data_IF_272837981262
#
_entry.id   IF_272837981262
#
_cell.length_a   1.000
_cell.length_b   1.000
_cell.length_c   1.000
_cell.angle_alpha   90.00
_cell.angle_beta   90.00
_cell.angle_gamma   90.00
#
_symmetry.space_group_name_H-M   'P 1'
#
loop_
_entity.id
_entity.type
_entity.pdbx_description
1 polymer ?
#
# COMPACT_ATOMS: atom_id res chain seq x y z
N UNK A 1 -12.78 10.47 3.80
CA UNK A 1 -12.08 9.05 4.39
C UNK A 1 -11.79 9.85 5.70
N UNK A 2 -11.74 8.38 6.86
CA UNK A 2 -11.29 8.77 8.14
C UNK A 2 -9.54 8.37 8.44
N UNK A 3 -8.54 8.72 9.18
CA UNK A 3 -7.62 8.09 9.32
C UNK A 3 -7.36 8.32 11.44
N UNK A 4 -6.25 6.94 11.23
CA UNK A 4 -6.25 6.52 12.74
C UNK A 4 -4.61 7.72 12.94
N UNK A 5 -3.47 7.66 11.92
CA UNK A 5 -2.44 8.96 12.64
C UNK A 5 -1.97 8.83 10.76
N UNK A 6 -0.72 9.90 11.09
CA UNK A 6 0.09 10.21 9.86
C UNK A 6 1.51 9.71 10.41
N UNK A 7 2.37 9.06 10.37
CA UNK A 7 3.37 8.72 10.94
C UNK A 7 4.41 8.88 10.09
N UNK A 8 5.22 9.95 10.42
CA UNK A 8 6.46 10.76 9.98
C UNK A 8 7.79 9.92 9.83
N UNK A 9 8.61 9.65 8.78
CA UNK A 9 10.18 9.01 8.87
C UNK A 9 9.83 7.49 8.77
N UNK A 10 8.91 7.09 8.80
CA UNK A 10 8.51 5.51 8.44
C UNK A 10 9.85 4.75 7.92
N UNK A 11 10.38 4.00 7.79
CA UNK A 11 11.14 3.10 7.32
C UNK A 11 10.78 1.24 7.33
N UNK A 12 9.48 0.83 7.31
CA UNK A 12 8.67 0.28 7.60
C UNK A 12 7.98 -0.62 6.57
N UNK A 13 7.08 0.83 6.43
CA UNK A 13 5.95 -0.03 5.21
C UNK A 13 6.29 0.67 3.87
N UNK A 14 7.44 0.44 3.65
CA UNK A 14 8.30 0.48 2.14
C UNK A 14 9.28 1.13 1.92
N UNK A 15 9.92 0.68 0.73
CA UNK A 15 11.58 1.47 0.93
C UNK A 15 11.74 3.04 0.71
N UNK A 16 12.80 3.29 1.82
CA UNK A 16 13.30 4.69 2.03
C UNK A 16 12.62 5.01 2.85
N UNK A 17 13.08 6.79 3.39
CA UNK A 17 12.14 6.89 4.59
C UNK A 17 10.64 7.60 4.02
N UNK A 18 9.89 7.24 4.78
CA UNK A 18 8.33 7.23 4.30
C UNK A 18 7.45 8.14 4.64
N UNK A 19 6.38 9.39 4.54
CA UNK A 19 5.22 9.09 4.91
C UNK A 19 4.16 7.99 5.07
N UNK A 20 3.63 7.94 6.05
CA UNK A 20 2.25 6.87 6.45
C UNK A 20 1.02 6.95 6.66
N UNK A 21 0.37 7.35 6.02
CA UNK A 21 -1.68 7.37 6.38
C UNK A 21 -1.92 6.01 6.38
N UNK A 22 -2.27 6.19 7.90
CA UNK A 22 -2.88 5.03 8.59
C UNK A 22 -4.52 5.20 8.07
N UNK A 23 -5.39 4.56 7.32
CA UNK A 23 -6.66 5.37 6.84
C UNK A 23 -7.97 3.99 8.25
N UNK A 24 -8.81 4.68 8.28
CA UNK A 24 -10.05 3.84 8.79
C UNK A 24 -11.04 3.11 7.73
N UNK A 25 -11.67 1.95 7.88
CA UNK A 25 -12.52 1.63 7.28
C UNK A 25 -12.02 0.53 6.69
N UNK A 26 -11.98 -1.05 6.86
CA UNK A 26 -11.89 -2.54 6.32
C UNK A 26 -12.74 -3.44 6.43
N UNK A 27 -13.25 -3.94 5.17
CA UNK A 27 -14.48 -4.65 5.15
C UNK A 27 -13.34 -6.37 5.26
N UNK A 28 -12.31 -6.79 5.19
CA UNK A 28 -11.82 -7.91 5.01
C UNK A 28 -11.80 -8.40 6.33
N UNK A 29 -11.64 -8.00 7.46
CA UNK A 29 -11.56 -8.41 8.65
C UNK A 29 -10.77 -9.40 9.00
N UNK A 30 -9.40 -9.56 8.44
CA UNK A 30 -8.80 -10.46 8.75
C UNK A 30 -8.18 -11.11 9.88
N UNK A 31 -8.28 -12.84 9.95
CA UNK A 31 -8.06 -13.50 11.51
C UNK A 31 -6.56 -12.88 12.28
N UNK A 32 -6.05 -12.62 12.93
CA UNK A 32 -5.06 -12.01 13.14
C UNK A 32 -4.56 -10.32 12.82
N UNK A 33 -5.27 -10.00 12.17
CA UNK A 33 -5.19 -8.48 11.74
C UNK A 33 -3.76 -7.31 12.86
N UNK A 34 -3.38 -6.85 12.09
CA UNK A 34 -2.07 -6.15 12.98
C UNK A 34 -2.72 -5.10 13.08
N UNK A 35 -3.56 -4.37 12.56
CA UNK A 35 -4.75 -2.99 13.04
C UNK A 35 -6.05 -3.19 12.78
N UNK A 36 -6.48 -4.04 13.98
CA UNK A 36 -8.00 -4.31 14.21
C UNK A 36 -8.80 -3.61 14.31
N UNK A 37 -8.02 -1.99 14.82
CA UNK A 37 -8.98 -1.17 15.36
C UNK A 37 -8.87 0.01 14.09
N UNK A 38 -8.16 -0.29 12.83
CA UNK A 38 -8.81 0.57 11.97
C UNK A 38 -10.06 -0.04 11.41
N UNK A 39 -10.76 -1.13 11.86
CA UNK A 39 -11.80 -1.78 10.88
C UNK A 39 -13.03 -0.58 10.47
N UNK A 40 -13.56 -0.11 11.89
CA UNK A 40 -13.97 1.15 12.03
C UNK A 40 -13.66 2.07 10.98
N UNK A 41 -14.85 2.33 9.54
CA UNK A 41 -15.02 3.18 9.02
C UNK A 41 -15.43 4.68 9.57
N UNK A 42 -15.70 4.65 10.90
CA UNK A 42 -15.83 6.24 11.77
C UNK A 42 -15.01 6.18 12.86
N UNK A 43 -14.09 5.36 12.94
CA UNK A 43 -12.66 5.24 13.23
C UNK A 43 -11.80 6.19 13.53
N UNK A 44 -10.71 7.10 13.97
CA UNK A 44 -10.22 7.90 13.63
C UNK A 44 -10.37 9.15 13.70
N UNK A 45 -9.51 9.91 12.94
CA UNK A 45 -10.11 11.56 12.57
C UNK A 45 -10.90 11.76 11.70
N UNK A 46 -11.25 12.19 10.79
CA UNK A 46 -11.50 13.10 9.91
C UNK A 46 -10.58 13.60 9.32
N UNK A 47 -10.21 13.13 8.12
CA UNK A 47 -9.01 13.97 7.47
C UNK A 47 -9.49 15.07 6.40
N UNK A 48 -9.32 16.16 7.53
CA UNK A 48 -9.65 17.30 6.71
C UNK A 48 -8.64 18.19 6.44
N UNK A 49 -8.39 19.23 5.78
CA UNK A 49 -7.73 20.32 5.14
C UNK A 49 -6.52 20.59 5.73
N UNK A 50 -6.44 20.60 7.24
CA UNK A 50 -5.02 20.62 8.48
C UNK A 50 -4.38 19.55 8.02
N UNK A 51 -5.09 18.33 8.47
CA UNK A 51 -4.64 16.94 7.97
C UNK A 51 -3.31 16.53 7.06
N UNK A 52 -4.45 17.35 5.72
CA UNK A 52 -3.88 17.53 4.34
C UNK A 52 -2.59 18.03 4.54
N UNK A 53 -2.50 19.26 4.85
CA UNK A 53 -1.21 20.39 5.33
C UNK A 53 -0.19 19.52 5.86
N UNK A 54 -0.46 19.13 7.00
CA UNK A 54 0.48 18.19 7.68
C UNK A 54 1.30 17.02 6.73
N UNK A 55 0.09 16.29 6.16
CA UNK A 55 1.07 15.57 5.44
C UNK A 55 1.60 15.91 4.16
N UNK A 56 1.39 16.83 3.21
CA UNK A 56 2.03 17.76 2.55
C UNK A 56 3.38 18.16 3.20
N UNK A 57 3.62 18.66 3.88
CA UNK A 57 4.32 19.74 4.79
C UNK A 57 5.99 18.20 4.77
N UNK A 58 5.21 16.91 5.54
CA UNK A 58 5.84 16.04 5.47
C UNK A 58 6.63 15.56 4.27
N UNK A 59 5.90 15.30 3.44
CA UNK A 59 6.16 15.07 1.74
C UNK A 59 7.11 16.15 1.14
N UNK A 60 7.02 17.24 1.40
CA UNK A 60 8.04 18.35 1.27
C UNK A 60 9.23 17.97 1.35
N UNK A 61 9.89 17.23 2.17
CA UNK A 61 10.64 16.85 3.29
C UNK A 61 12.03 16.19 1.61
N UNK A 62 13.19 17.05 1.25
CA UNK A 62 13.56 16.38 0.22
C UNK A 62 14.11 15.00 0.85
N UNK A 63 14.79 14.43 1.94
CA UNK A 63 14.90 13.22 2.60
C UNK A 63 13.48 12.06 2.78
N UNK A 64 12.54 12.28 2.17
CA UNK A 64 11.44 11.77 2.05
C UNK A 64 10.95 11.20 1.13
N UNK A 65 11.28 9.63 0.82
CA UNK A 65 11.04 8.97 -0.41
C UNK A 65 9.57 9.07 -0.98
N UNK A 66 8.78 9.24 -0.17
CA UNK A 66 7.30 8.82 -0.49
C UNK A 66 6.17 8.93 0.54
N UNK A 67 5.30 8.32 0.09
CA UNK A 67 3.85 7.92 0.82
C UNK A 67 3.93 6.58 1.24
N UNK A 68 3.07 5.75 1.86
CA UNK A 68 2.23 4.81 2.13
C UNK A 68 0.85 4.84 2.52
N UNK A 69 0.02 4.04 1.85
CA UNK A 69 -1.44 3.80 2.16
C UNK A 69 -1.94 3.14 2.73
N UNK A 70 -1.89 2.46 3.99
CA UNK A 70 -2.44 1.51 4.88
C UNK A 70 -3.14 1.58 5.62
N UNK A 71 -3.33 0.87 6.17
CA UNK A 71 -4.12 1.19 8.08
C UNK A 71 -5.39 0.06 8.00
N UNK A 72 -6.12 0.35 7.91
CA UNK A 72 -8.12 -0.49 7.16
C UNK A 72 -7.23 -0.42 5.78
N UNK A 73 -8.64 -0.39 5.25
CA UNK A 73 -8.22 -0.28 3.23
C UNK A 73 -8.18 1.15 2.45
N UNK A 74 -6.88 0.81 1.73
CA UNK A 74 -7.23 2.25 1.41
C UNK A 74 -8.17 2.66 0.28
N UNK A 75 -8.66 1.07 -0.26
CA UNK A 75 -9.78 0.68 -1.45
C UNK A 75 -10.72 0.58 -0.87
N UNK A 76 -11.19 0.63 0.33
CA UNK A 76 -12.53 0.81 0.62
C UNK A 76 -13.62 2.03 0.12
N UNK A 77 -14.52 1.12 0.16
CA UNK A 77 -15.12 1.96 -0.34
C UNK A 77 -15.47 3.70 -0.09
N UNK A 78 -15.39 3.98 1.60
CA UNK A 78 -15.19 4.98 2.35
C UNK A 78 -13.76 5.77 2.01
N UNK A 79 -13.07 5.24 1.46
CA UNK A 79 -11.98 6.15 1.04
C UNK A 79 -10.97 6.18 -0.43
N UNK A 80 -11.52 5.04 -1.18
CA UNK A 80 -11.00 4.95 -2.52
C UNK A 80 -11.08 6.16 -3.57
N UNK A 81 -12.43 7.15 -3.68
CA UNK A 81 -12.48 8.30 -4.27
C UNK A 81 -11.37 8.87 -3.82
N UNK A 82 -11.14 9.49 -2.38
CA UNK A 82 -10.41 10.39 -1.54
C UNK A 82 -8.98 10.08 -1.59
N UNK A 83 -8.78 9.03 -1.26
CA UNK A 83 -7.05 8.31 -2.06
C UNK A 83 -6.88 8.47 -3.72
N UNK A 84 -7.79 8.41 -4.44
CA UNK A 84 -7.63 8.68 -5.63
C UNK A 84 -7.39 9.84 -6.25
N UNK A 85 -7.62 11.09 -5.46
CA UNK A 85 -7.52 12.51 -5.71
C UNK A 85 -6.16 13.09 -4.96
N UNK A 86 -5.68 12.31 -3.95
CA UNK A 86 -4.63 12.37 -2.92
C UNK A 86 -3.76 12.06 -3.75
N UNK A 87 -3.97 11.01 -4.35
CA UNK A 87 -2.53 10.32 -5.09
C UNK A 87 -2.52 11.06 -6.40
N UNK A 88 -3.65 11.64 -7.11
CA UNK A 88 -3.47 12.79 -8.42
C UNK A 88 -2.69 13.86 -7.75
N UNK A 89 -3.28 14.52 -6.83
CA UNK A 89 -2.45 16.21 -6.18
C UNK A 89 -1.21 15.86 -6.12
N UNK A 90 -0.60 14.51 -5.28
CA UNK A 90 1.02 14.33 -4.70
C UNK A 90 1.44 13.95 -6.71
N UNK A 91 1.37 13.46 -7.23
CA UNK A 91 1.68 13.25 -8.83
C UNK A 91 1.77 14.21 -9.22
N UNK A 92 0.69 15.49 -9.46
CA UNK A 92 0.95 16.48 -9.59
C UNK A 92 1.84 17.84 -8.94
N UNK A 93 2.23 17.22 -7.69
CA UNK A 93 2.48 18.50 -7.00
C UNK A 93 4.50 17.99 -6.66
N UNK A 94 4.56 16.95 -6.01
CA UNK A 94 5.30 16.55 -5.78
C UNK A 94 5.91 14.69 -6.99
N UNK A 95 6.03 14.99 -8.48
CA UNK A 95 5.89 14.13 -9.07
C UNK A 95 7.18 12.95 -8.54
N UNK A 96 8.24 13.22 -7.52
CA UNK A 96 9.75 12.38 -7.88
C UNK A 96 9.26 11.32 -6.12
N UNK A 97 8.25 11.79 -5.47
CA UNK A 97 7.71 10.99 -4.54
C UNK A 97 6.80 10.01 -4.99
N UNK A 98 7.35 8.48 -4.19
CA UNK A 98 6.71 7.22 -4.71
C UNK A 98 5.84 7.14 -3.97
N UNK A 99 4.80 6.27 -4.49
CA UNK A 99 3.62 6.20 -3.76
C UNK A 99 3.42 4.53 -3.66
N UNK A 100 3.08 4.03 -2.26
CA UNK A 100 2.87 2.83 -1.98
C UNK A 100 1.72 2.59 -1.49
N UNK A 101 0.61 1.51 -1.90
CA UNK A 101 -0.56 1.42 -1.57
C UNK A 101 -1.08 -0.48 -1.36
N UNK A 102 -1.04 -0.72 0.04
CA UNK A 102 -1.57 -2.01 0.75
C UNK A 102 -3.14 -1.88 0.87
N UNK A 103 -3.75 -3.28 0.35
CA UNK A 103 -4.87 -3.55 0.16
C UNK A 103 -5.20 -5.24 0.58
N UNK A 104 -6.12 -5.43 0.98
CA UNK A 104 -6.52 -6.80 0.74
C UNK A 104 -7.70 -7.32 -0.07
N UNK A 105 -7.96 -6.32 -1.10
CA UNK A 105 -8.17 -7.15 -2.68
C UNK A 105 -6.64 -7.45 -3.23
N UNK A 106 -6.91 -8.14 -4.30
CA UNK A 106 -6.55 -8.81 -5.11
C UNK A 106 -5.92 -7.77 -6.17
N UNK A 107 -4.80 -7.76 -7.33
CA UNK A 107 -3.93 -6.90 -8.62
C UNK A 107 -5.29 -7.28 -9.22
N UNK A 108 -6.13 -8.14 -9.35
CA UNK A 108 -6.62 -8.69 -10.59
C UNK A 108 -8.03 -7.79 -10.34
N UNK A 109 -8.36 -7.68 -8.97
CA UNK A 109 -9.60 -6.70 -8.86
C UNK A 109 -9.45 -5.99 -9.02
N UNK A 110 -8.38 -5.06 -8.95
CA UNK A 110 -8.23 -3.42 -8.42
C UNK A 110 -8.02 -3.06 -9.73
N UNK A 111 -6.60 -3.84 -10.62
CA UNK A 111 -5.97 -3.05 -11.60
C UNK A 111 -6.97 -2.35 -12.20
N UNK A 112 -8.68 -2.33 -12.65
CA UNK A 112 -9.30 -1.50 -13.54
C UNK A 112 -9.70 -0.07 -12.57
N UNK A 113 -9.03 0.34 -11.18
CA UNK A 113 -9.22 1.70 -10.59
C UNK A 113 -8.30 2.41 -11.17
N UNK A 114 -8.67 3.70 -11.70
CA UNK A 114 -7.85 4.39 -12.65
C UNK A 114 -6.67 5.29 -12.03
N UNK A 115 -6.27 5.22 -10.39
CA UNK A 115 -5.22 5.84 -10.29
C UNK A 115 -4.24 4.94 -9.74
N UNK A 116 -4.90 3.37 -9.61
CA UNK A 116 -3.64 2.15 -9.56
C UNK A 116 -2.45 2.26 -10.52
N UNK A 117 -2.34 2.93 -11.71
CA UNK A 117 -1.43 2.99 -12.71
C UNK A 117 -0.45 4.12 -12.06
N UNK A 118 -0.99 5.24 -10.96
CA UNK A 118 -0.14 5.94 -10.76
C UNK A 118 0.94 5.54 -9.57
N UNK A 119 0.03 4.39 -8.66
CA UNK A 119 1.33 4.38 -7.35
C UNK A 119 2.11 3.41 -8.42
N UNK A 120 3.31 3.20 -7.17
CA UNK A 120 4.65 2.95 -7.72
C UNK A 120 4.84 1.89 -7.39
N UNK A 121 4.42 1.07 -6.30
CA UNK A 121 3.74 -0.15 -5.47
C UNK A 121 2.76 -0.54 -5.28
N UNK A 122 2.41 -1.85 -4.99
CA UNK A 122 0.92 -2.09 -4.55
C UNK A 122 1.02 -3.66 -3.51
N UNK A 123 0.85 -3.60 -2.66
CA UNK A 123 0.87 -5.03 -1.86
C UNK A 123 -0.45 -5.61 -1.72
N UNK A 124 -0.78 -6.14 -2.52
CA UNK A 124 -2.44 -7.13 -2.26
C UNK A 124 -2.73 -8.25 -1.30
N UNK A 125 -3.71 -8.52 -1.56
CA UNK A 125 -4.33 -9.59 -0.59
C UNK A 125 -4.34 -9.31 0.51
N UNK A 126 -5.39 -10.01 0.93
CA UNK A 126 -5.76 -10.03 2.21
C UNK A 126 -5.03 -11.00 3.61
N UNK A 127 -4.53 -10.75 4.64
CA UNK A 127 -3.84 -11.61 5.70
C UNK A 127 -4.10 -12.67 6.04
N UNK A 128 -3.34 -13.77 5.85
CA UNK A 128 -3.62 -15.27 6.25
C UNK A 128 -2.74 -15.79 7.59
N UNK A 129 -3.08 -15.35 8.65
CA UNK A 129 -2.45 -15.97 10.26
C UNK A 129 -1.86 -17.16 9.45
N UNK A 130 -2.29 -18.46 9.31
CA UNK A 130 -1.34 -19.91 8.85
C UNK A 130 -0.30 -19.53 8.20
N UNK A 131 -0.65 -18.08 7.22
CA UNK A 131 0.97 -18.22 6.81
C UNK A 131 1.66 -16.73 6.64
N UNK A 132 1.07 -16.05 8.09
CA UNK A 132 2.15 -15.46 8.78
C UNK A 132 3.68 -16.00 8.83
N UNK A 133 4.31 -14.97 8.30
CA UNK A 133 5.98 -15.18 8.30
C UNK A 133 6.99 -13.82 8.73
N UNK A 134 7.65 -13.68 10.09
CA UNK A 134 8.01 -12.36 10.33
C UNK A 134 9.38 -12.02 9.46
N UNK A 135 9.73 -13.06 8.31
CA UNK A 135 11.23 -12.90 7.34
C UNK A 135 10.28 -12.11 6.16
N UNK A 136 8.78 -11.94 6.29
CA UNK A 136 8.86 -11.13 4.76
C UNK A 136 8.89 -9.72 5.08
N UNK A 137 9.83 -9.52 3.11
CA UNK A 137 9.78 -7.99 3.15
C UNK A 137 8.50 -7.49 2.85
N UNK A 138 7.99 -6.36 3.65
CA UNK A 138 7.00 -5.48 3.06
C UNK A 138 5.70 -6.35 3.11
N UNK A 139 5.56 -7.63 4.11
CA UNK A 139 4.05 -8.31 3.85
C UNK A 139 4.16 -8.97 4.91
N UNK A 140 3.04 -8.92 5.54
CA UNK A 140 2.64 -9.80 6.52
C UNK A 140 2.40 -11.63 6.55
N UNK A 141 1.49 -12.03 5.05
CA UNK A 141 1.52 -13.37 4.87
C UNK A 141 1.97 -13.66 3.12
N UNK A 142 2.69 -14.90 2.95
CA UNK A 142 3.10 -15.71 2.14
C UNK A 142 2.11 -15.38 0.73
N UNK A 143 0.97 -15.20 1.23
CA UNK A 143 0.15 -15.33 -0.26
C UNK A 143 -0.24 -13.66 -0.84
N UNK A 144 0.30 -13.16 0.25
CA UNK A 144 0.51 -11.17 -0.25
C UNK A 144 1.63 -11.00 -1.29
N UNK A 145 1.15 -10.34 -1.97
CA UNK A 145 2.27 -10.44 -3.55
C UNK A 145 2.93 -8.64 -3.12
N UNK A 146 4.18 -8.48 -3.18
CA UNK A 146 4.66 -7.07 -3.71
C UNK A 146 5.06 -6.78 -5.10
N UNK A 147 4.02 -5.77 -5.59
CA UNK A 147 3.98 -5.67 -7.09
C UNK A 147 4.74 -4.67 -7.50
N UNK A 148 5.42 -4.58 -8.72
CA UNK A 148 6.16 -3.49 -9.03
C UNK A 148 5.35 -2.90 -10.20
N UNK A 149 4.15 -1.97 -10.15
CA UNK A 149 3.09 -1.62 -10.74
C UNK A 149 3.84 -1.27 -12.69
N UNK A 150 4.90 -0.40 -12.26
CA UNK A 150 5.24 0.30 -13.94
C UNK A 150 5.60 -0.92 -14.61
N UNK A 151 6.76 -1.80 -13.71
CA UNK A 151 7.80 -3.33 -14.87
C UNK A 151 6.05 -3.74 -15.14
N UNK A 152 4.88 -4.21 -14.31
CA UNK A 152 3.35 -4.96 -14.58
C UNK A 152 3.07 -4.39 -15.82
N UNK A 153 3.16 -3.23 -15.89
CA UNK A 153 2.10 -2.32 -16.82
C UNK A 153 3.12 -2.77 -18.46
N UNK A 154 4.31 -2.07 -18.18
CA UNK A 154 5.50 -2.35 -19.22
C UNK A 154 5.26 -3.75 -19.76
N UNK A 155 5.58 -4.65 -18.82
CA UNK A 155 4.90 -6.11 -19.56
C UNK A 155 3.87 -6.41 -20.08
N UNK A 156 2.38 -5.92 -19.49
CA UNK A 156 1.21 -6.19 -20.16
C UNK A 156 1.41 -5.44 -21.42
N UNK A 157 2.17 -4.35 -21.55
CA UNK A 157 2.21 -3.56 -22.90
C UNK A 157 2.84 -3.79 -23.74
N UNK A 158 4.11 -5.08 -23.56
CA UNK A 158 5.16 -5.96 -24.66
C UNK A 158 4.39 -7.30 -24.59
N UNK A 159 3.52 -7.77 -24.06
CA UNK A 159 2.97 -8.80 -24.14
C UNK A 159 1.44 -8.63 -25.07
N UNK A 160 1.16 -7.37 -25.00
CA UNK A 160 -0.36 -7.30 -25.89
C UNK A 160 -1.37 -7.53 -24.87
N UNK A 161 -1.55 -7.56 -23.55
CA UNK A 161 -2.49 -8.43 -22.77
C UNK A 161 -3.86 -7.29 -22.77
N UNK A 162 -4.43 -7.70 -22.88
CA UNK A 162 -5.86 -7.45 -23.05
C UNK A 162 -6.39 -6.91 -21.66
N UNK A 163 -6.44 -5.66 -21.10
CA UNK A 163 -6.64 -5.06 -19.76
C UNK A 163 -8.17 -5.93 -18.79
N UNK A 164 -9.33 -5.61 -20.57
CA UNK A 164 -10.58 -5.80 -20.12
C UNK A 164 -10.43 -7.37 -20.00
N UNK A 165 -9.37 -8.33 -19.99
CA UNK A 165 -10.01 -9.77 -20.45
C UNK A 165 -9.05 -9.92 -18.75
N UNK A 166 -9.07 -10.00 -17.53
CA UNK A 166 -8.74 -10.07 -16.69
C UNK A 166 -7.74 -11.63 -15.98
N UNK A 167 -8.59 -12.27 -16.78
CA UNK A 167 -8.99 -13.85 -16.62
C UNK A 167 -7.34 -14.08 -17.37
N UNK A 168 -6.57 -13.36 -18.54
CA UNK A 168 -5.98 -13.55 -19.70
C UNK A 168 -5.02 -12.74 -19.11
N UNK A 169 -4.67 -12.11 -18.35
CA UNK A 169 -3.25 -10.90 -17.55
C UNK A 169 -2.70 -11.97 -17.32
N UNK A 170 -0.82 -11.67 -17.94
CA UNK A 170 -0.11 -12.21 -17.02
C UNK A 170 0.37 -11.94 -15.78
N UNK A 171 0.70 -12.63 -14.83
CA UNK A 171 1.48 -12.41 -13.84
C UNK A 171 1.56 -11.13 -13.76
N UNK A 172 0.93 -10.63 -12.72
CA UNK A 172 1.89 -9.21 -11.92
C UNK A 172 3.89 -9.03 -11.79
N UNK A 173 4.41 -8.05 -12.21
CA UNK A 173 6.27 -8.47 -11.43
C UNK A 173 5.91 -8.20 -10.01
N UNK A 174 6.30 -8.99 -9.50
CA UNK A 174 6.40 -9.18 -8.08
C UNK A 174 8.28 -8.92 -7.75
N UNK A 175 8.06 -7.88 -6.86
CA UNK A 175 9.34 -7.62 -6.08
C UNK A 175 9.70 -8.29 -4.72
N UNK A 176 11.19 -8.54 -4.52
CA UNK A 176 11.49 -9.20 -3.36
C UNK A 176 11.25 -11.11 -4.04
N UNK A 177 10.52 -11.50 -4.71
CA UNK A 177 10.56 -13.06 -4.71
C UNK A 177 11.99 -13.63 -4.63
N UNK A 178 13.04 -12.88 -4.77
CA UNK A 178 14.45 -13.80 -4.98
C UNK A 178 15.20 -13.04 -3.54
N UNK A 179 14.59 -12.66 -2.57
CA UNK A 179 15.29 -12.18 -1.39
C UNK A 179 14.39 -12.87 -0.27
N UNK A 180 13.43 -13.48 -0.47
CA UNK A 180 12.94 -14.82 0.30
C UNK A 180 14.04 -16.20 -0.16
N UNK A 181 14.66 -16.35 -1.04
CA UNK A 181 15.15 -17.63 -1.42
C UNK A 181 16.78 -17.18 -0.60
N UNK A 182 17.62 -16.13 -0.54
CA UNK A 182 19.15 -16.10 0.46
C UNK A 182 18.64 -15.33 1.58
N UNK A 183 18.76 -16.33 2.60
CA UNK A 183 18.18 -16.73 3.84
C UNK A 183 19.89 -15.96 4.98
N UNK A 184 20.06 -14.98 4.83
CA UNK A 184 21.02 -14.30 5.61
C UNK A 184 19.81 -13.67 6.48
N UNK A 185 19.36 -13.65 7.66
CA UNK A 185 18.28 -13.65 8.43
C UNK A 185 18.79 -12.17 9.06
N UNK A 186 17.16 -11.11 8.64
CA UNK A 186 17.29 -9.94 8.73
C UNK A 186 15.46 -9.87 9.57
N UNK A 187 15.41 -10.46 10.91
CA UNK A 187 13.92 -10.39 11.40
C UNK A 187 13.03 -9.16 11.10
N UNK A 188 12.08 -9.22 10.22
CA UNK A 188 11.67 -8.20 9.91
C UNK A 188 10.05 -8.05 10.59
N UNK A 189 10.15 -8.87 12.49
CA UNK A 189 8.93 -8.26 13.37
C UNK A 189 8.63 -7.31 13.38
N UNK A 190 9.90 -6.28 13.29
CA UNK A 190 9.39 -4.75 13.84
C UNK A 190 8.96 -4.09 12.71
N UNK A 191 9.43 -4.61 10.87
CA UNK A 191 8.61 -3.78 10.25
C UNK A 191 6.96 -3.55 9.74
N UNK A 192 6.36 -4.32 10.77
CA UNK A 192 4.79 -4.11 10.88
C UNK A 192 4.37 -3.36 12.06
N UNK A 193 5.15 -2.92 13.05
CA UNK A 193 4.90 -2.18 13.79
C UNK A 193 3.93 -0.65 14.00
N UNK A 194 2.91 -0.78 13.94
CA UNK A 194 2.07 0.17 14.86
C UNK A 194 2.76 0.19 15.67
N UNK A 195 3.35 1.19 16.13
CA UNK A 195 3.57 1.75 17.43
C UNK A 195 2.56 1.60 18.48
N UNK A 196 3.09 0.51 19.22
CA UNK A 196 1.90 0.57 20.77
C UNK A 196 1.98 2.07 20.98
#
# INVERSE_FOLDING_TARGET
MRYHNITKDDMLNGDGLRAVLWLSGCDHHCKGCQNPLTWDPEGGLLFDEKAKEELFDILKRPYISGITFTGGDPLHKGNVNEVGKLIDEIKRDLPDKTIWLYTGDTWEDIIDIPFIRKADVVVDGEFIEDLKDNLLQWKGSKNQRVIDVKKTFKRYEKEGADLTNKNSLPEPVILYEDYEKDKNKVDYSFKVACSR
#
